data_IF_834462561548
#
_entry.id   IF_834462561548
#
_cell.length_a   1.000
_cell.length_b   1.000
_cell.length_c   1.000
_cell.angle_alpha   90.00
_cell.angle_beta   90.00
_cell.angle_gamma   90.00
#
_symmetry.space_group_name_H-M   'P 1'
#
loop_
_entity.id
_entity.type
_entity.pdbx_description
1 polymer ?
#
# COMPACT_ATOMS: atom_id res chain seq x y z
N UNK A 1 16.38 -24.06 -7.82
CA UNK A 1 17.54 -23.27 -7.87
C UNK A 1 17.22 -21.76 -8.16
N UNK A 2 17.42 -20.77 -7.05
CA UNK A 2 17.65 -19.48 -7.30
C UNK A 2 19.13 -19.03 -6.45
N UNK A 3 20.28 -19.89 -7.25
CA UNK A 3 21.20 -19.80 -6.48
C UNK A 3 22.75 -18.55 -7.25
N UNK A 4 21.73 -17.68 -8.28
CA UNK A 4 22.41 -16.86 -8.40
C UNK A 4 22.51 -15.46 -7.61
N UNK A 5 23.33 -15.77 -7.21
CA UNK A 5 23.54 -13.60 -6.20
C UNK A 5 23.57 -12.90 -6.73
N UNK A 6 22.47 -12.08 -6.74
CA UNK A 6 22.59 -10.98 -7.83
C UNK A 6 23.26 -9.97 -6.71
N UNK A 7 24.22 -8.95 -7.21
CA UNK A 7 24.99 -7.89 -6.60
C UNK A 7 24.34 -6.47 -6.93
N UNK A 8 25.09 -5.88 -6.22
CA UNK A 8 24.17 -4.01 -5.75
C UNK A 8 24.26 -3.49 -7.36
N UNK A 9 22.70 -2.99 -7.44
CA UNK A 9 23.00 -2.15 -8.49
C UNK A 9 24.25 -0.82 -8.62
N UNK A 10 25.16 -1.02 -9.14
CA UNK A 10 25.64 0.73 -9.39
C UNK A 10 25.24 1.31 -9.88
N UNK A 11 25.98 2.81 -10.26
CA UNK A 11 25.41 3.86 -11.32
C UNK A 11 25.66 3.69 -12.36
N UNK A 12 26.00 2.05 -13.13
CA UNK A 12 26.25 1.52 -14.51
C UNK A 12 25.02 0.86 -14.90
N UNK A 13 24.17 0.17 -13.56
CA UNK A 13 22.71 -0.73 -14.50
C UNK A 13 22.35 0.43 -14.78
N UNK A 14 21.54 -0.25 -15.88
CA UNK A 14 20.41 0.68 -16.79
C UNK A 14 19.06 -0.19 -16.40
N UNK A 15 17.96 0.54 -16.27
CA UNK A 15 16.91 0.37 -16.51
C UNK A 15 16.53 -0.73 -17.25
N UNK A 16 16.03 -1.73 -17.36
CA UNK A 16 15.95 -3.01 -18.73
C UNK A 16 14.37 -2.63 -18.77
N UNK A 17 13.18 -3.25 -17.54
CA UNK A 17 12.14 -3.34 -17.43
C UNK A 17 11.64 -3.16 -16.49
N UNK A 18 10.63 -2.67 -16.39
CA UNK A 18 9.41 -2.39 -15.39
C UNK A 18 8.73 -4.24 -15.19
N UNK A 19 8.80 -4.66 -14.42
CA UNK A 19 8.12 -5.74 -14.42
C UNK A 19 6.75 -5.61 -13.68
N UNK A 20 6.43 -4.32 -12.70
CA UNK A 20 5.04 -4.15 -12.79
C UNK A 20 4.82 -2.66 -12.02
N UNK A 21 3.51 -2.25 -12.97
CA UNK A 21 2.66 -0.85 -12.91
C UNK A 21 1.28 -0.95 -12.79
N UNK A 22 0.75 -0.53 -11.88
CA UNK A 22 -0.27 -0.58 -11.49
C UNK A 22 -0.95 0.99 -12.07
N UNK A 23 -1.88 0.68 -13.12
CA UNK A 23 -2.85 1.52 -13.83
C UNK A 23 -4.37 1.50 -12.85
N UNK A 24 -5.04 2.71 -12.39
CA UNK A 24 -6.05 2.72 -12.31
C UNK A 24 -6.74 3.37 -12.98
N UNK A 25 -7.95 2.61 -13.16
CA UNK A 25 -8.94 2.88 -14.48
C UNK A 25 -10.44 2.75 -14.34
N UNK A 26 -11.32 4.49 -13.94
CA UNK A 26 -12.38 4.35 -13.87
C UNK A 26 -13.25 4.32 -14.96
N UNK A 27 -14.31 2.99 -14.68
CA UNK A 27 -15.35 2.98 -15.87
C UNK A 27 -15.89 3.93 -15.82
N UNK A 28 -16.31 4.94 -16.81
CA UNK A 28 -17.66 6.14 -16.43
C UNK A 28 -18.78 5.50 -16.62
N UNK A 29 -19.63 5.91 -16.64
CA UNK A 29 -21.25 5.52 -16.96
C UNK A 29 -21.75 4.01 -16.81
N UNK A 30 -21.23 3.72 -15.34
CA UNK A 30 -21.76 2.74 -15.21
C UNK A 30 -22.95 2.47 -14.30
N UNK A 31 -23.89 2.54 -15.09
CA UNK A 31 -25.31 2.54 -14.45
C UNK A 31 -25.90 1.38 -14.18
N UNK A 32 -26.36 1.30 -12.73
CA UNK A 32 -27.24 0.67 -12.15
C UNK A 32 -28.43 1.28 -11.77
N UNK A 33 -29.58 0.40 -12.98
CA UNK A 33 -30.99 0.20 -12.83
C UNK A 33 -31.61 -0.74 -14.16
N UNK A 34 -30.89 -1.20 -14.95
CA UNK A 34 -31.83 -1.43 -16.01
C UNK A 34 -32.33 -3.04 -15.49
N UNK A 35 -33.65 -3.13 -16.43
CA UNK A 35 -33.87 -4.70 -16.29
C UNK A 35 -34.17 -5.77 -16.70
N UNK A 36 -33.48 -6.64 -16.93
CA UNK A 36 -32.93 -7.37 -17.56
C UNK A 36 -33.46 -8.90 -17.44
N UNK A 37 -32.93 -9.80 -18.01
CA UNK A 37 -33.09 -11.36 -17.83
C UNK A 37 -32.10 -11.99 -17.75
N UNK A 38 -32.09 -12.31 -16.12
CA UNK A 38 -30.84 -12.64 -16.05
C UNK A 38 -30.61 -14.42 -15.76
N UNK A 39 -29.22 -14.84 -16.36
CA UNK A 39 -28.85 -16.34 -16.38
C UNK A 39 -29.57 -16.78 -15.02
N UNK A 40 -29.57 -18.50 -15.76
CA UNK A 40 -29.71 -19.47 -15.12
C UNK A 40 -29.14 -19.98 -13.48
N UNK A 41 -27.48 -19.12 -13.68
CA UNK A 41 -27.15 -19.81 -12.75
C UNK A 41 -27.06 -18.61 -11.93
N UNK A 42 -27.04 -18.00 -12.10
CA UNK A 42 -27.25 -16.39 -11.07
C UNK A 42 -28.67 -16.76 -10.60
N UNK A 43 -29.89 -17.42 -11.14
CA UNK A 43 -30.72 -17.22 -10.94
C UNK A 43 -31.36 -18.61 -9.04
N UNK A 44 -30.34 -19.57 -9.53
CA UNK A 44 -30.77 -20.78 -8.69
C UNK A 44 -29.72 -20.82 -7.83
N UNK A 45 -28.67 -19.56 -7.57
CA UNK A 45 -28.21 -19.09 -6.58
C UNK A 45 -28.70 -18.54 -5.65
N UNK A 46 -28.83 -19.45 -4.41
CA UNK A 46 -29.55 -18.79 -2.93
C UNK A 46 -28.86 -17.20 -2.25
N UNK A 47 -27.49 -17.59 -2.65
CA UNK A 47 -26.29 -16.47 -1.96
C UNK A 47 -27.05 -15.02 -2.54
N UNK A 48 -27.38 -14.68 -3.86
CA UNK A 48 -28.17 -13.68 -4.68
C UNK A 48 -29.43 -13.60 -4.73
N UNK A 49 -29.69 -12.32 -4.25
CA UNK A 49 -30.90 -11.85 -4.73
C UNK A 49 -30.96 -10.73 -5.84
N UNK A 50 -31.96 -11.42 -6.48
CA UNK A 50 -32.16 -10.80 -7.64
C UNK A 50 -33.70 -10.24 -7.17
N UNK A 51 -34.09 -8.92 -8.04
CA UNK A 51 -35.49 -8.32 -7.79
C UNK A 51 -36.09 -7.81 -8.85
N UNK A 52 -36.69 -8.59 -9.76
CA UNK A 52 -37.21 -8.46 -10.96
C UNK A 52 -38.31 -7.06 -10.91
N UNK A 53 -38.79 -6.12 -12.22
CA UNK A 53 -38.79 -5.25 -12.72
C UNK A 53 -39.02 -4.03 -11.34
N UNK A 54 -37.48 -3.49 -11.41
CA UNK A 54 -37.19 -2.42 -10.49
C UNK A 54 -37.66 -1.49 -10.55
N UNK A 55 -37.50 -1.08 -12.18
CA UNK A 55 -37.77 0.40 -12.64
C UNK A 55 -36.55 1.46 -12.47
N UNK A 56 -35.06 1.17 -12.44
CA UNK A 56 -34.10 1.76 -12.23
C UNK A 56 -33.91 2.00 -11.22
N UNK A 57 -34.31 1.37 -9.76
CA UNK A 57 -34.46 1.69 -8.69
C UNK A 57 -33.58 0.24 -7.80
N UNK A 58 -33.26 -0.41 -8.94
CA UNK A 58 -32.35 -1.77 -8.18
C UNK A 58 -31.53 -1.53 -7.36
N UNK A 59 -30.88 -0.49 -6.83
CA UNK A 59 -30.24 -0.17 -5.93
C UNK A 59 -30.71 -0.14 -4.25
N UNK A 60 -31.90 1.19 -4.18
CA UNK A 60 -32.73 1.03 -3.54
C UNK A 60 -33.19 -0.55 -3.19
N UNK A 61 -33.32 -1.10 -3.57
CA UNK A 61 -34.24 -2.71 -3.43
C UNK A 61 -33.11 -3.07 -2.70
N UNK A 62 -31.83 -3.44 -2.91
CA UNK A 62 -30.77 -4.11 -2.59
C UNK A 62 -30.22 -2.97 -1.03
N UNK A 63 -30.36 -1.81 -1.07
CA UNK A 63 -30.06 -0.97 0.21
C UNK A 63 -31.61 -1.48 1.43
N UNK A 64 -32.98 -1.28 0.56
CA UNK A 64 -33.82 -1.81 1.58
C UNK A 64 -33.80 -3.24 2.11
N UNK A 65 -33.51 -4.06 1.35
CA UNK A 65 -33.43 -5.30 1.75
C UNK A 65 -32.34 -5.57 2.80
N UNK A 66 -31.30 -4.89 2.86
CA UNK A 66 -29.96 -4.93 3.60
C UNK A 66 -30.22 -3.96 5.06
N UNK A 67 -31.22 -3.61 4.97
CA UNK A 67 -31.52 -2.39 6.24
C UNK A 67 -32.53 -3.33 7.02
N UNK A 68 -33.91 -3.65 5.89
CA UNK A 68 -34.97 -3.59 6.72
C UNK A 68 -35.07 -5.78 7.27
N UNK A 69 -34.82 -6.25 8.52
CA UNK A 69 -34.38 -7.47 8.93
C UNK A 69 -35.58 -8.12 8.60
N UNK A 70 -37.27 -7.87 8.13
CA UNK A 70 -38.14 -8.24 8.23
C UNK A 70 -38.50 -8.33 6.44
N UNK A 71 -37.44 -7.84 5.79
CA UNK A 71 -38.12 -7.41 4.16
C UNK A 71 -37.85 -9.14 3.50
N UNK A 72 -38.99 -9.06 2.89
CA UNK A 72 -39.15 -10.61 2.09
C UNK A 72 -38.88 -9.64 0.92
N UNK A 73 -38.40 -10.85 -0.07
CA UNK A 73 -37.96 -10.08 -1.26
C UNK A 73 -39.48 -9.70 -2.30
N UNK A 74 -40.09 -10.33 -2.01
CA UNK A 74 -41.98 -10.35 -2.93
C UNK A 74 -42.33 -9.05 -2.34
N UNK A 75 -42.33 -8.49 -1.35
CA UNK A 75 -42.75 -7.71 -0.78
C UNK A 75 -42.23 -5.99 -0.33
N UNK A 76 -40.85 -5.87 -1.55
CA UNK A 76 -40.20 -4.37 -1.44
C UNK A 76 -40.51 -2.99 -1.75
N UNK A 77 -41.76 -3.40 -2.13
CA UNK A 77 -42.33 -1.93 -2.64
C UNK A 77 -41.80 -1.04 -1.47
N UNK A 78 -42.57 -1.38 -0.05
CA UNK A 78 -43.31 -0.29 0.53
C UNK A 78 -41.73 0.09 1.41
N UNK A 79 -41.00 -1.22 1.61
CA UNK A 79 -39.12 -0.47 1.92
C UNK A 79 -38.78 0.64 1.34
N UNK A 80 -38.47 0.07 -0.07
CA UNK A 80 -37.94 0.93 -1.25
C UNK A 80 -38.64 2.36 -1.04
N UNK A 81 -40.16 2.48 -0.81
CA UNK A 81 -40.62 4.11 -1.13
C UNK A 81 -39.99 4.62 -0.04
N UNK A 82 -39.80 3.82 1.85
CA UNK A 82 -39.06 4.54 2.80
C UNK A 82 -37.52 4.77 2.49
N UNK A 83 -36.70 4.20 2.06
CA UNK A 83 -35.39 3.92 1.73
C UNK A 83 -35.55 5.51 0.85
N UNK A 84 -36.10 5.89 -0.62
CA UNK A 84 -36.55 6.48 -1.28
C UNK A 84 -36.78 7.88 -0.86
N UNK A 85 -37.73 7.99 0.25
CA UNK A 85 -37.97 9.55 1.13
C UNK A 85 -36.70 9.71 1.96
N UNK A 86 -35.86 8.93 2.65
CA UNK A 86 -34.85 8.83 2.92
C UNK A 86 -33.95 10.21 2.43
N UNK A 87 -33.81 9.38 0.98
CA UNK A 87 -32.80 9.57 0.33
C UNK A 87 -32.93 10.95 -0.27
N UNK A 88 -34.68 11.45 -0.35
CA UNK A 88 -35.14 12.90 -0.81
C UNK A 88 -34.58 13.80 -0.13
N UNK A 89 -35.11 13.31 1.75
CA UNK A 89 -34.27 14.11 2.51
C UNK A 89 -33.28 14.44 3.19
N UNK A 90 -32.45 13.35 2.84
CA UNK A 90 -31.00 13.44 2.71
C UNK A 90 -30.36 14.79 1.52
N UNK A 91 -30.89 14.63 0.32
CA UNK A 91 -31.14 15.76 -0.82
C UNK A 91 -31.49 17.04 -1.20
N UNK A 92 -32.57 17.38 0.15
CA UNK A 92 -33.46 18.52 0.66
C UNK A 92 -34.41 18.48 -0.65
N UNK A 93 -34.81 17.53 -0.94
CA UNK A 93 -35.94 16.97 -2.34
C UNK A 93 -37.64 16.65 -1.62
N UNK A 94 -38.43 17.41 -2.06
CA UNK A 94 -39.41 17.06 -1.62
C UNK A 94 -39.96 15.32 -2.13
N UNK A 95 -40.14 14.74 -1.46
CA UNK A 95 -40.82 13.44 -1.97
C UNK A 95 -42.11 13.81 -2.60
N UNK A 96 -42.38 13.19 -4.09
CA UNK A 96 -43.55 13.09 -4.42
C UNK A 96 -43.71 11.50 -4.97
N UNK A 97 -44.77 11.34 -5.61
CA UNK A 97 -44.81 9.84 -6.40
C UNK A 97 -44.49 9.78 -7.91
N UNK A 98 -44.54 11.46 -8.58
CA UNK A 98 -44.25 11.48 -9.47
C UNK A 98 -42.13 11.55 -9.60
N UNK A 99 -41.75 11.70 -8.49
CA UNK A 99 -40.13 11.81 -8.23
C UNK A 99 -39.88 9.90 -7.88
N UNK A 100 -40.79 9.68 -7.56
CA UNK A 100 -40.77 7.68 -7.53
C UNK A 100 -40.67 7.32 -8.68
N UNK A 101 -41.53 7.69 -9.64
CA UNK A 101 -41.64 7.05 -10.96
C UNK A 101 -41.06 7.01 -11.86
N UNK A 102 -40.02 8.49 -11.74
CA UNK A 102 -39.47 9.12 -12.93
C UNK A 102 -37.47 9.20 -12.45
N UNK A 103 -37.28 8.47 -11.24
CA UNK A 103 -36.36 8.17 -10.75
C UNK A 103 -35.32 7.37 -11.91
N UNK A 104 -34.27 8.51 -11.97
CA UNK A 104 -33.07 7.74 -12.93
C UNK A 104 -32.33 6.82 -12.29
N UNK A 105 -31.77 6.15 -13.07
CA UNK A 105 -30.71 4.73 -11.95
C UNK A 105 -29.58 5.57 -11.93
N UNK A 106 -29.03 5.06 -10.79
CA UNK A 106 -27.31 5.43 -9.96
C UNK A 106 -26.40 5.39 -10.63
N UNK A 107 -25.63 5.98 -10.67
CA UNK A 107 -24.37 5.59 -11.42
C UNK A 107 -23.25 5.51 -10.58
N UNK A 108 -22.18 4.70 -10.25
CA UNK A 108 -21.27 4.25 -9.16
C UNK A 108 -21.00 5.66 -8.50
N UNK A 109 -20.39 6.48 -9.07
CA UNK A 109 -19.96 7.88 -8.58
C UNK A 109 -21.03 8.77 -7.47
N UNK A 110 -22.26 8.30 -7.55
CA UNK A 110 -23.13 8.47 -6.97
C UNK A 110 -23.12 7.57 -5.44
N UNK A 111 -22.50 6.91 -5.32
CA UNK A 111 -22.59 5.82 -4.39
C UNK A 111 -22.04 6.38 -3.35
N UNK A 112 -20.85 7.63 -2.82
CA UNK A 112 -20.70 8.17 -2.32
C UNK A 112 -22.04 8.51 -1.41
N UNK A 113 -22.73 9.37 -1.90
CA UNK A 113 -23.50 9.86 -1.38
C UNK A 113 -24.65 9.18 -0.51
N UNK A 114 -25.02 7.34 -1.19
CA UNK A 114 -25.78 6.75 -0.83
C UNK A 114 -24.96 6.14 0.63
N UNK A 115 -23.56 5.95 0.76
CA UNK A 115 -23.13 5.58 1.87
C UNK A 115 -23.15 6.71 2.98
N UNK A 116 -22.97 7.59 2.51
CA UNK A 116 -23.49 8.72 3.72
C UNK A 116 -24.99 8.87 3.97
N UNK A 117 -25.94 8.81 3.42
CA UNK A 117 -27.53 8.74 3.22
C UNK A 117 -27.85 7.71 4.65
N UNK A 118 -26.92 6.42 4.18
CA UNK A 118 -27.67 5.15 5.37
C UNK A 118 -26.58 4.68 5.91
N UNK A 119 -25.65 5.47 6.22
CA UNK A 119 -24.73 5.18 7.20
C UNK A 119 -23.94 3.46 6.80
N UNK A 120 -23.38 3.23 5.36
CA UNK A 120 -22.92 2.10 5.20
C UNK A 120 -21.78 1.86 4.02
N UNK A 121 -21.19 1.06 3.76
CA UNK A 121 -20.26 0.96 3.09
C UNK A 121 -20.83 -0.19 1.85
N UNK A 122 -20.94 0.41 0.53
CA UNK A 122 -21.14 -0.33 -0.76
C UNK A 122 -20.21 -0.68 -1.25
N UNK A 123 -20.04 -1.89 -0.96
CA UNK A 123 -18.86 -3.30 -2.25
C UNK A 123 -19.63 -2.96 -3.50
N UNK A 124 -19.41 -3.14 -4.87
CA UNK A 124 -19.69 -3.34 -6.06
C UNK A 124 -18.72 -4.69 -6.50
N UNK A 125 -19.11 -5.35 -7.22
CA UNK A 125 -18.79 -6.52 -7.98
C UNK A 125 -19.38 -6.87 -9.43
N UNK A 126 -18.99 -7.14 -10.11
CA UNK A 126 -18.99 -7.52 -11.60
C UNK A 126 -19.07 -8.61 -11.78
N UNK A 127 -20.13 -9.48 -12.47
CA UNK A 127 -20.24 -10.60 -13.52
C UNK A 127 -19.81 -10.24 -14.39
N UNK A 128 -18.75 -10.69 -15.29
CA UNK A 128 -17.89 -11.11 -16.75
C UNK A 128 -19.63 -11.94 -17.61
N UNK A 129 -19.58 -11.47 -18.79
CA UNK A 129 -20.84 -12.04 -19.48
C UNK A 129 -20.32 -13.24 -19.99
N UNK A 130 -18.74 -13.64 -20.32
CA UNK A 130 -18.95 -14.49 -21.43
C UNK A 130 -18.21 -15.72 -20.27
N UNK A 131 -17.46 -15.22 -19.17
CA UNK A 131 -16.50 -16.09 -18.50
C UNK A 131 -17.59 -16.57 -17.05
N UNK A 132 -18.67 -15.07 -16.76
CA UNK A 132 -19.04 -15.79 -15.81
C UNK A 132 -18.40 -15.42 -14.64
N UNK A 133 -16.61 -15.00 -14.57
CA UNK A 133 -16.02 -14.60 -13.10
C UNK A 133 -16.47 -13.53 -12.56
N UNK A 134 -16.69 -13.05 -11.26
CA UNK A 134 -16.82 -12.24 -10.57
C UNK A 134 -15.89 -11.44 -9.86
N UNK A 135 -15.61 -10.15 -10.33
CA UNK A 135 -14.65 -9.32 -10.09
C UNK A 135 -15.04 -8.19 -9.14
N UNK A 136 -14.27 -7.28 -8.20
CA UNK A 136 -14.73 -6.87 -7.79
C UNK A 136 -13.94 -5.33 -7.73
N UNK A 137 -14.92 -4.43 -8.88
CA UNK A 137 -15.19 -2.95 -9.29
C UNK A 137 -15.08 -2.34 -8.26
N UNK A 138 -15.85 -1.13 -7.14
CA UNK A 138 -15.20 -0.84 -6.45
C UNK A 138 -15.34 -1.74 -4.71
N UNK A 139 -14.52 -0.93 -3.87
CA UNK A 139 -14.39 -0.85 -2.76
C UNK A 139 -14.54 0.50 -1.92
N UNK A 140 -15.78 0.46 -1.14
CA UNK A 140 -15.71 1.64 -0.07
C UNK A 140 -14.85 1.88 0.48
N UNK A 141 -14.06 3.76 1.24
CA UNK A 141 -13.13 3.52 1.49
C UNK A 141 -13.13 4.19 2.86
N UNK A 142 -15.25 4.16 2.85
CA UNK A 142 -15.38 5.09 4.39
C UNK A 142 -15.38 3.81 5.49
N UNK A 143 -15.93 4.29 7.34
CA UNK A 143 -15.74 3.46 7.96
C UNK A 143 -16.72 3.11 8.77
N UNK A 144 -18.16 3.08 8.16
CA UNK A 144 -19.35 2.01 8.79
C UNK A 144 -19.05 0.71 8.91
N UNK A 145 -19.68 0.54 9.89
CA UNK A 145 -20.03 -1.16 10.00
C UNK A 145 -20.45 -1.78 9.30
N UNK A 146 -21.86 -1.48 8.52
CA UNK A 146 -22.70 -1.53 7.80
C UNK A 146 -22.18 -1.95 6.57
N UNK A 147 -22.33 -3.50 6.12
CA UNK A 147 -21.36 -3.43 4.56
C UNK A 147 -22.17 -4.15 4.22
N UNK A 148 -22.73 -3.52 2.95
CA UNK A 148 -23.62 -4.04 1.60
C UNK A 148 -22.86 -4.81 0.68
N UNK A 149 -23.08 -5.66 0.03
CA UNK A 149 -22.02 -6.24 -1.13
C UNK A 149 -23.12 -6.30 -2.10
N UNK A 150 -22.85 -6.20 -3.37
CA UNK A 150 -23.88 -5.83 -4.74
C UNK A 150 -23.35 -6.73 -5.84
N UNK A 151 -23.68 -7.43 -6.34
CA UNK A 151 -23.69 -8.31 -7.72
C UNK A 151 -24.29 -6.96 -9.07
N UNK A 152 -23.52 -6.67 -9.65
CA UNK A 152 -23.68 -6.05 -10.83
C UNK A 152 -23.71 -6.55 -12.14
N UNK A 153 -24.77 -6.70 -12.86
CA UNK A 153 -24.36 -7.79 -14.39
C UNK A 153 -25.86 -7.33 -14.91
N UNK A 154 -25.12 -6.87 -16.55
CA UNK A 154 -25.46 -6.17 -17.55
C UNK A 154 -26.22 -5.27 -17.07
N UNK A 155 -25.91 -4.10 -16.38
CA UNK A 155 -26.16 -2.52 -15.73
C UNK A 155 -27.81 -2.97 -14.53
N UNK A 156 -27.52 -4.14 -14.59
CA UNK A 156 -28.50 -4.48 -13.11
C UNK A 156 -27.93 -4.93 -11.82
N UNK A 157 -28.52 -4.12 -10.40
CA UNK A 157 -27.87 -4.74 -9.26
C UNK A 157 -28.69 -5.60 -8.72
N UNK A 158 -27.82 -6.58 -8.16
CA UNK A 158 -28.34 -7.56 -6.89
C UNK A 158 -27.77 -7.90 -5.77
N UNK A 159 -28.65 -8.36 -4.34
CA UNK A 159 -28.10 -8.60 -3.43
C UNK A 159 -27.49 -9.51 -2.88
N UNK A 160 -26.01 -9.57 -2.77
CA UNK A 160 -24.90 -10.38 -2.29
C UNK A 160 -25.38 -10.62 -0.93
N UNK A 161 -26.16 -12.12 -0.30
CA UNK A 161 -26.29 -12.23 0.99
C UNK A 161 -24.91 -13.01 1.62
N UNK A 162 -24.18 -13.55 0.98
CA UNK A 162 -22.74 -14.17 1.26
C UNK A 162 -21.46 -14.12 0.49
N UNK A 163 -20.80 -12.94 0.36
CA UNK A 163 -19.79 -13.11 -0.36
C UNK A 163 -18.59 -14.06 -0.74
N UNK A 164 -18.17 -14.61 0.34
CA UNK A 164 -17.32 -15.69 0.26
C UNK A 164 -17.95 -16.58 -0.47
N UNK A 165 -18.77 -17.32 -0.64
CA UNK A 165 -20.08 -17.78 -1.17
C UNK A 165 -19.94 -18.15 -2.11
N UNK A 166 -20.26 -16.66 -2.91
CA UNK A 166 -20.60 -16.00 -4.37
C UNK A 166 -19.14 -16.11 -5.21
N UNK A 167 -18.29 -15.75 -4.38
CA UNK A 167 -16.45 -15.71 -5.02
C UNK A 167 -15.93 -17.15 -5.16
N UNK A 168 -16.83 -17.85 -4.08
CA UNK A 168 -16.43 -19.11 -4.68
C UNK A 168 -14.89 -19.64 -4.04
N UNK A 169 -14.52 -18.27 -3.05
CA UNK A 169 -13.28 -18.17 -2.18
C UNK A 169 -13.61 -18.77 -0.64
N UNK A 170 -13.01 -19.87 -0.21
CA UNK A 170 -13.04 -20.02 1.00
C UNK A 170 -11.68 -20.01 1.34
N UNK A 171 -11.45 -19.35 2.45
CA UNK A 171 -10.23 -19.31 3.59
C UNK A 171 -10.51 -20.54 4.53
N UNK A 172 -9.00 -20.50 4.67
CA UNK A 172 -9.20 -21.36 5.80
C UNK A 172 -8.58 -20.68 7.26
N UNK A 173 -9.32 -20.99 8.09
CA UNK A 173 -9.02 -20.10 9.46
C UNK A 173 -7.97 -20.33 9.85
N UNK A 174 -6.90 -21.54 9.73
CA UNK A 174 -5.82 -21.68 10.22
C UNK A 174 -4.12 -21.68 9.66
N UNK A 175 -4.55 -21.63 8.16
CA UNK A 175 -3.70 -21.53 7.73
C UNK A 175 -4.47 -20.26 6.60
N UNK A 176 -3.38 -19.57 5.65
CA UNK A 176 -3.69 -18.17 5.14
C UNK A 176 -4.10 -18.91 3.54
N UNK A 177 -4.80 -20.54 3.15
CA UNK A 177 -4.78 -20.35 2.18
C UNK A 177 -6.34 -20.46 2.13
N UNK A 178 -6.51 -20.10 0.53
CA UNK A 178 -7.77 -20.00 -0.21
C UNK A 178 -8.24 -20.98 -1.28
N UNK A 179 -9.44 -21.44 -0.83
CA UNK A 179 -9.92 -22.81 -1.68
C UNK A 179 -11.08 -22.33 -2.72
N UNK A 180 -10.63 -22.72 -4.08
CA UNK A 180 -12.03 -22.60 -4.92
C UNK A 180 -13.55 -23.25 -4.58
N UNK A 181 -13.42 -24.02 -3.49
CA UNK A 181 -14.52 -25.24 -3.35
C UNK A 181 -14.19 -24.89 -1.52
N UNK A 182 -15.88 -25.39 -0.93
CA UNK A 182 -15.85 -25.81 0.06
C UNK A 182 -15.67 -27.14 0.47
N UNK A 183 -15.11 -28.10 -0.29
CA UNK A 183 -14.94 -29.57 -0.49
C UNK A 183 -13.26 -29.39 -0.21
N UNK A 184 -12.64 -28.99 -0.54
CA UNK A 184 -10.95 -28.71 -0.90
C UNK A 184 -10.97 -27.84 0.79
N UNK A 185 -11.50 -27.04 0.97
CA UNK A 185 -11.20 -26.42 1.78
C UNK A 185 -11.45 -27.51 3.44
N UNK A 186 -12.43 -28.39 3.24
CA UNK A 186 -12.90 -29.71 4.33
C UNK A 186 -11.81 -30.34 4.22
N UNK A 187 -11.10 -30.85 3.04
CA UNK A 187 -10.36 -31.99 2.76
C UNK A 187 -8.73 -31.63 3.47
N UNK A 188 -8.62 -30.17 3.26
CA UNK A 188 -7.59 -29.25 3.71
C UNK A 188 -6.97 -29.13 5.02
N UNK A 189 -8.19 -29.18 5.81
CA UNK A 189 -8.62 -28.80 7.23
C UNK A 189 -7.98 -30.01 7.76
N UNK A 190 -8.36 -31.10 7.18
CA UNK A 190 -8.14 -32.81 7.36
C UNK A 190 -7.28 -33.39 7.76
N UNK A 191 -6.17 -32.56 6.42
CA UNK A 191 -4.92 -33.48 6.14
C UNK A 191 -3.93 -32.59 6.48
N UNK A 192 -3.44 -30.92 6.27
CA UNK A 192 -2.38 -30.47 6.07
C UNK A 192 -2.34 -28.98 6.73
N UNK A 193 -3.32 -29.06 8.08
CA UNK A 193 -3.58 -27.73 8.40
C UNK A 193 -3.01 -27.41 9.73
N UNK A 194 -1.53 -27.60 9.66
CA UNK A 194 -0.77 -27.36 11.04
C UNK A 194 0.83 -27.37 10.21
N UNK A 195 1.06 -25.76 10.22
CA UNK A 195 2.48 -25.28 10.33
C UNK A 195 2.54 -24.73 11.26
N UNK A 196 3.12 -25.38 12.12
CA UNK A 196 3.91 -23.98 12.86
C UNK A 196 4.72 -23.12 12.42
N UNK A 197 4.53 -21.80 11.88
CA UNK A 197 5.32 -20.89 11.56
C UNK A 197 6.31 -20.49 12.59
N UNK A 198 7.53 -21.02 13.01
CA UNK A 198 8.73 -20.54 13.31
C UNK A 198 9.38 -19.22 12.42
N UNK A 199 8.64 -18.26 12.74
CA UNK A 199 9.34 -16.79 12.33
C UNK A 199 10.72 -16.83 13.07
N UNK A 200 11.68 -17.27 12.21
CA UNK A 200 13.17 -16.84 12.40
C UNK A 200 13.70 -15.97 11.31
N UNK A 201 14.12 -14.77 11.62
CA UNK A 201 14.67 -13.55 11.39
C UNK A 201 15.94 -14.21 10.98
N UNK A 202 16.60 -14.16 9.53
CA UNK A 202 17.87 -14.54 9.37
C UNK A 202 18.26 -12.82 10.09
N UNK A 203 19.76 -13.45 10.15
CA UNK A 203 20.19 -11.86 11.19
C UNK A 203 21.31 -11.60 10.09
N UNK A 204 21.21 -12.17 9.19
CA UNK A 204 21.77 -11.68 7.86
C UNK A 204 21.12 -11.35 6.67
N UNK A 205 21.39 -10.47 5.91
CA UNK A 205 20.49 -10.42 4.56
C UNK A 205 20.58 -11.18 3.89
N UNK A 206 19.93 -12.49 3.19
CA UNK A 206 20.14 -13.48 2.82
C UNK A 206 20.30 -13.12 1.30
N UNK A 207 19.11 -12.19 0.76
CA UNK A 207 19.31 -11.98 -0.97
C UNK A 207 20.22 -11.24 -1.22
N UNK A 208 20.59 -10.01 -0.10
CA UNK A 208 21.19 -8.98 -0.74
C UNK A 208 22.70 -8.66 0.07
N UNK A 209 23.73 -9.78 -0.30
CA UNK A 209 25.10 -9.42 0.47
C UNK A 209 26.09 -8.45 -0.41
N UNK A 210 25.82 -7.11 0.48
CA UNK A 210 27.20 -6.09 0.26
C UNK A 210 28.96 -6.85 0.04
N UNK A 211 29.48 -6.25 -0.65
CA UNK A 211 30.48 -7.00 -0.83
C UNK A 211 31.76 -6.82 1.21
N UNK A 212 32.28 -7.20 1.43
CA UNK A 212 32.71 -7.82 2.54
C UNK A 212 33.80 -6.87 2.82
N UNK A 213 33.30 -6.33 3.78
CA UNK A 213 34.39 -4.94 4.41
C UNK A 213 35.95 -5.97 4.94
N UNK A 214 36.42 -4.58 4.92
CA UNK A 214 37.98 -5.17 5.27
C UNK A 214 37.98 -6.06 6.75
N UNK A 215 36.80 -5.20 7.85
CA UNK A 215 36.67 -5.81 9.22
C UNK A 215 35.98 -7.49 9.07
N UNK A 216 35.43 -7.60 8.23
CA UNK A 216 34.84 -9.07 8.20
C UNK A 216 35.62 -9.80 7.48
N UNK A 217 36.46 -9.62 6.49
CA UNK A 217 37.73 -10.33 6.34
C UNK A 217 38.44 -10.33 7.31
N UNK A 218 38.79 -9.77 7.87
CA UNK A 218 39.40 -9.80 9.22
C UNK A 218 39.20 -10.69 10.40
N UNK A 219 37.59 -10.57 10.34
CA UNK A 219 37.15 -11.76 11.38
C UNK A 219 36.86 -13.03 11.00
N UNK A 220 36.92 -13.22 9.60
CA UNK A 220 37.00 -14.37 9.11
C UNK A 220 38.48 -14.97 8.88
N UNK A 221 39.29 -14.13 9.32
CA UNK A 221 40.66 -14.76 9.25
C UNK A 221 41.08 -15.15 10.29
N UNK A 222 40.57 -14.44 11.77
CA UNK A 222 41.18 -14.96 12.82
C UNK A 222 40.14 -15.92 13.65
N UNK A 223 39.04 -16.29 12.65
CA UNK A 223 37.91 -16.84 13.43
C UNK A 223 37.26 -16.35 14.60
N UNK A 224 36.92 -15.30 14.78
CA UNK A 224 36.41 -14.35 15.69
C UNK A 224 35.26 -14.45 15.23
N UNK A 225 34.20 -14.82 15.71
CA UNK A 225 32.17 -14.72 16.31
C UNK A 225 32.04 -14.67 16.84
N UNK A 226 30.37 -13.84 16.37
CA UNK A 226 29.84 -13.17 17.22
C UNK A 226 30.12 -11.63 17.62
N UNK A 227 31.07 -11.04 16.66
CA UNK A 227 31.34 -9.65 16.95
C UNK A 227 30.86 -8.99 15.49
N UNK A 228 29.93 -8.19 15.70
CA UNK A 228 29.15 -6.76 14.63
C UNK A 228 30.27 -6.49 14.06
N UNK A 229 29.91 -6.61 12.57
CA UNK A 229 31.04 -6.12 11.41
C UNK A 229 30.81 -4.48 11.21
N UNK A 230 29.58 -4.31 11.45
CA UNK A 230 29.09 -2.63 11.11
C UNK A 230 29.91 -1.62 12.26
N UNK A 231 30.23 -0.64 11.68
CA UNK A 231 30.66 0.95 12.40
C UNK A 231 29.11 1.39 12.83
N UNK A 232 29.13 1.46 14.23
CA UNK A 232 27.83 2.20 14.85
C UNK A 232 27.59 3.90 14.61
N UNK A 233 29.16 4.38 14.76
CA UNK A 233 29.04 6.30 14.77
C UNK A 233 30.27 6.21 13.68
N UNK A 234 29.12 8.02 13.69
CA UNK A 234 30.07 8.23 12.20
C UNK A 234 29.43 9.87 12.58
N UNK A 235 30.38 10.53 11.49
CA UNK A 235 30.41 12.22 11.41
C UNK A 235 29.79 12.61 10.23
N UNK A 236 28.59 13.33 10.19
CA UNK A 236 28.00 14.12 8.89
C UNK A 236 28.14 15.35 8.33
N UNK A 237 28.48 15.92 7.89
CA UNK A 237 28.48 17.48 7.37
C UNK A 237 27.89 18.12 6.17
N UNK A 238 27.55 18.80 6.08
CA UNK A 238 27.23 20.06 4.54
C UNK A 238 27.95 21.15 4.62
N UNK A 239 28.06 21.77 3.67
CA UNK A 239 28.71 23.27 3.26
C UNK A 239 27.76 23.97 2.67
N UNK A 240 27.21 24.82 3.19
CA UNK A 240 27.30 26.57 2.14
C UNK A 240 28.52 26.57 1.74
N UNK A 241 28.25 27.55 0.51
CA UNK A 241 29.65 27.97 -0.41
C UNK A 241 28.79 29.44 -1.12
N UNK A 242 29.29 30.38 -1.60
CA UNK A 242 28.89 31.35 -2.21
C UNK A 242 30.15 31.46 -3.90
N UNK A 243 29.39 31.64 -4.82
CA UNK A 243 29.92 31.42 -6.22
C UNK A 243 30.34 33.04 -6.57
N UNK A 244 31.40 32.90 -6.11
CA UNK A 244 32.17 34.04 -6.98
C UNK A 244 33.30 34.03 -8.13
N UNK A 245 32.97 35.55 -8.93
CA UNK A 245 33.72 35.33 -10.62
C UNK A 245 35.06 35.47 -10.41
N UNK A 246 35.87 34.40 -11.15
CA UNK A 246 37.30 33.73 -10.90
C UNK A 246 37.38 33.60 -12.64
N UNK A 247 37.58 34.41 -13.55
CA UNK A 247 37.95 34.44 -14.84
C UNK A 247 39.32 33.24 -15.03
N UNK A 248 39.42 32.26 -14.94
CA UNK A 248 40.70 31.66 -14.88
C UNK A 248 41.21 31.04 -16.05
N UNK A 249 41.98 31.03 -16.73
CA UNK A 249 42.08 29.73 -18.20
C UNK A 249 43.11 28.52 -17.42
N UNK A 250 42.26 27.51 -17.47
CA UNK A 250 42.86 26.36 -17.18
C UNK A 250 43.31 25.63 -18.45
N UNK A 251 44.42 25.24 -19.06
CA UNK A 251 44.56 24.94 -20.34
C UNK A 251 44.02 25.41 -21.44
N UNK A 252 44.31 24.64 -22.77
CA UNK A 252 44.14 25.83 -23.96
C UNK A 252 42.52 26.35 -24.11
N UNK A 253 41.72 25.41 -24.05
CA UNK A 253 40.32 25.72 -24.12
C UNK A 253 38.81 25.69 -23.17
N UNK A 254 39.90 25.69 -21.96
CA UNK A 254 38.69 25.81 -20.57
C UNK A 254 39.25 27.00 -19.75
N UNK A 255 37.95 27.64 -19.69
CA UNK A 255 37.89 28.98 -18.78
C UNK A 255 37.16 28.77 -17.47
N UNK A 256 37.06 28.93 -16.45
CA UNK A 256 36.71 28.64 -15.08
C UNK A 256 35.99 29.69 -14.78
N UNK A 257 34.74 30.06 -14.50
CA UNK A 257 34.47 31.60 -14.84
C UNK A 257 33.80 31.67 -13.03
N UNK A 258 33.70 30.72 -12.35
CA UNK A 258 33.10 30.94 -10.74
C UNK A 258 33.59 29.90 -10.15
N UNK A 259 33.97 30.31 -8.76
CA UNK A 259 34.56 29.34 -7.62
C UNK A 259 33.61 29.57 -6.62
N UNK A 260 33.74 28.21 -5.88
CA UNK A 260 32.52 28.03 -4.88
C UNK A 260 33.86 28.25 -3.91
N UNK A 261 33.15 29.50 -2.91
CA UNK A 261 33.76 29.92 -1.73
C UNK A 261 32.85 29.29 -0.68
N UNK A 262 33.59 28.48 0.25
CA UNK A 262 32.78 27.77 1.85
C UNK A 262 32.33 29.28 2.55
N UNK A 263 31.36 29.48 2.81
CA UNK A 263 31.29 30.48 4.27
C UNK A 263 30.58 29.62 5.56
N UNK A 264 30.00 28.67 5.15
CA UNK A 264 29.26 27.57 6.67
C UNK A 264 29.45 26.24 6.06
N UNK A 265 29.45 25.49 7.57
CA UNK A 265 29.69 23.96 7.40
C UNK A 265 28.72 23.62 9.03
N UNK A 266 27.87 23.08 8.36
CA UNK A 266 26.68 22.22 9.35
C UNK A 266 27.42 20.47 10.00
N UNK A 267 27.85 20.38 11.13
CA UNK A 267 28.66 19.06 11.59
C UNK A 267 26.99 18.15 12.40
N UNK A 268 26.64 17.05 11.76
CA UNK A 268 26.07 16.31 13.16
C UNK A 268 27.27 14.80 13.16
N UNK A 269 27.39 14.56 14.44
CA UNK A 269 27.77 13.09 14.66
C UNK A 269 26.49 12.17 15.71
N UNK A 270 26.57 10.96 15.78
CA UNK A 270 25.52 9.82 16.13
C UNK A 270 25.89 9.96 17.57
N UNK A 271 27.12 10.51 18.36
CA UNK A 271 27.24 10.01 19.74
C UNK A 271 26.45 11.25 20.33
N UNK A 272 26.18 12.93 20.16
CA UNK A 272 25.61 13.45 20.23
C UNK A 272 23.96 14.08 19.61
N UNK A 273 24.08 13.52 18.89
CA UNK A 273 23.23 13.99 17.29
C UNK A 273 22.32 14.89 17.49
N UNK A 274 23.65 16.17 17.66
CA UNK A 274 23.17 17.66 18.29
C UNK A 274 24.17 18.02 16.67
N UNK A 275 23.18 19.40 15.77
CA UNK A 275 23.71 19.85 14.86
C UNK A 275 24.59 21.01 15.45
N UNK A 276 26.06 21.02 15.02
CA UNK A 276 26.56 22.51 15.31
C UNK A 276 26.97 22.77 13.79
N UNK A 277 26.92 24.51 13.76
CA UNK A 277 27.30 25.18 12.34
C UNK A 277 28.07 26.25 12.84
N UNK A 278 29.58 25.92 12.27
CA UNK A 278 30.65 27.03 11.98
C UNK A 278 29.83 27.59 10.91
N UNK A 279 30.30 28.85 11.98
CA UNK A 279 30.09 30.36 10.13
C UNK A 279 31.39 31.05 10.34
N UNK A 280 32.16 31.07 9.57
CA UNK A 280 33.70 31.96 8.84
C UNK A 280 33.76 32.35 7.84
N UNK A 281 34.07 33.83 7.84
CA UNK A 281 34.81 34.42 6.84
C UNK A 281 36.07 34.04 5.78
N UNK A 282 36.93 33.64 6.50
CA UNK A 282 38.32 33.01 6.17
C UNK A 282 37.38 31.25 6.03
N UNK A 283 37.73 30.65 4.34
CA UNK A 283 37.45 29.28 4.50
C UNK A 283 38.50 28.68 4.98
N UNK A 284 39.89 29.22 5.35
CA UNK A 284 40.83 28.17 6.35
C UNK A 284 40.65 28.13 7.99
N UNK A 285 39.78 29.52 8.48
CA UNK A 285 39.17 28.90 9.68
C UNK A 285 38.28 28.33 9.65
N UNK A 286 37.15 28.38 9.14
CA UNK A 286 36.14 27.32 8.77
C UNK A 286 36.45 25.84 8.98
N UNK A 287 37.48 25.89 8.42
CA UNK A 287 38.11 24.56 8.06
C UNK A 287 38.61 23.43 9.14
N UNK A 288 39.56 25.01 9.73
CA UNK A 288 40.45 24.69 11.21
C UNK A 288 39.30 23.97 12.24
N UNK A 289 38.24 24.82 12.02
CA UNK A 289 37.05 24.76 13.38
C UNK A 289 36.55 23.45 12.95
N UNK A 290 36.34 23.14 12.13
CA UNK A 290 35.28 21.49 11.76
C UNK A 290 36.26 20.74 12.14
N UNK A 291 37.67 20.53 11.37
CA UNK A 291 38.85 19.51 12.07
C UNK A 291 39.26 19.31 13.13
N UNK A 292 39.20 20.86 14.35
CA UNK A 292 39.31 20.65 15.70
C UNK A 292 38.03 19.65 16.40
N UNK A 293 37.09 20.00 15.85
CA UNK A 293 35.77 19.35 16.27
C UNK A 293 35.68 17.87 15.58
N UNK A 294 36.01 17.19 14.30
CA UNK A 294 35.89 16.00 14.30
C UNK A 294 37.38 15.54 15.27
N UNK A 295 38.64 15.75 15.32
CA UNK A 295 39.67 15.11 16.02
C UNK A 295 38.97 15.15 17.53
N UNK A 296 37.56 15.29 17.88
CA UNK A 296 37.55 15.68 19.02
C UNK A 296 36.81 14.67 19.14
N UNK A 297 35.31 14.16 18.31
CA UNK A 297 34.35 13.15 18.31
C UNK A 297 35.35 12.14 17.59
N UNK A 298 36.01 11.73 16.74
CA UNK A 298 36.75 10.81 16.46
C UNK A 298 37.32 9.94 17.66
N UNK A 299 38.04 10.78 18.11
CA UNK A 299 38.70 10.00 19.87
C UNK A 299 37.82 9.33 20.21
N UNK A 300 36.64 10.16 20.61
CA UNK A 300 35.83 9.18 21.05
C UNK A 300 34.83 7.55 20.43
N UNK A 301 34.63 8.11 19.27
CA UNK A 301 34.48 7.19 18.24
C UNK A 301 35.44 6.07 18.01
N UNK A 302 36.44 6.36 17.81
CA UNK A 302 37.76 5.23 18.75
C UNK A 302 37.77 4.74 19.17
N UNK A 303 37.43 4.84 20.76
CA UNK A 303 36.77 4.67 21.79
C UNK A 303 35.94 3.09 21.65
N UNK A 304 34.69 3.53 20.94
CA UNK A 304 33.77 2.87 21.17
C UNK A 304 34.08 1.90 19.68
N UNK A 305 34.83 1.75 19.00
CA UNK A 305 35.42 1.12 18.08
C UNK A 305 36.21 0.13 18.68
N UNK A 306 37.50 0.35 19.03
CA UNK A 306 38.19 -0.33 20.10
C UNK A 306 37.43 -1.39 20.80
N UNK A 307 36.48 -1.18 21.84
CA UNK A 307 35.76 -1.67 22.51
C UNK A 307 34.87 -2.93 22.12
N UNK A 308 34.35 -2.11 20.74
CA UNK A 308 33.86 -3.40 19.98
C UNK A 308 34.29 -4.01 19.00
N UNK A 309 35.34 -3.49 19.05
CA UNK A 309 36.03 -4.86 17.79
C UNK A 309 37.10 -5.42 18.92
N UNK A 310 37.40 -5.20 20.13
CA UNK A 310 38.28 -5.78 21.31
C UNK A 310 38.57 -7.16 20.98
N UNK A 311 37.52 -8.22 20.48
CA UNK A 311 37.86 -10.02 20.25
C UNK A 311 38.51 -9.67 19.32
N UNK A 312 38.69 -8.63 18.09
CA UNK A 312 39.12 -8.91 17.00
C UNK A 312 40.44 -8.23 16.99
N UNK A 313 40.50 -7.15 18.08
CA UNK A 313 42.00 -6.54 17.93
C UNK A 313 42.69 -7.65 18.85
N UNK A 314 42.14 -8.24 19.99
CA UNK A 314 43.29 -9.53 20.77
C UNK A 314 43.72 -10.64 19.59
N UNK A 315 43.19 -10.73 18.58
CA UNK A 315 43.16 -11.84 17.73
C UNK A 315 44.28 -11.77 16.66
N UNK A 316 44.61 -10.78 16.47
CA UNK A 316 45.74 -10.35 15.20
C UNK A 316 46.77 -10.32 16.21
#
# INVERSE_FOLDING_TARGET
DFTERISFPSSSYQLKEITMANIMIYKRDHILGDSITIPDSIKKNKFIIDFPKTNNKCMFYCIAYHLDNEARSDRMIKPVKTRIKQYCEFKNITYSGKVFKEMEPIDLMQFDELEDCFNLLINVFEMDQQTLEISKIRESVKTYDNVINILGYKGHAMYIKNIDTVLSKYPCNVCDAIFDTCEKLKNHKKTKCQFDVLESFPSTPTIYQPSENQVKKLLTKYWVKGVDHYIDHFIVFDFKAILMETNTQHGESTIHTNKHIPVSVSVCDSLTNEVRCFINESPLQLITDMFEYFNTVSKQIDMYNENKFKPLLEAV
#
